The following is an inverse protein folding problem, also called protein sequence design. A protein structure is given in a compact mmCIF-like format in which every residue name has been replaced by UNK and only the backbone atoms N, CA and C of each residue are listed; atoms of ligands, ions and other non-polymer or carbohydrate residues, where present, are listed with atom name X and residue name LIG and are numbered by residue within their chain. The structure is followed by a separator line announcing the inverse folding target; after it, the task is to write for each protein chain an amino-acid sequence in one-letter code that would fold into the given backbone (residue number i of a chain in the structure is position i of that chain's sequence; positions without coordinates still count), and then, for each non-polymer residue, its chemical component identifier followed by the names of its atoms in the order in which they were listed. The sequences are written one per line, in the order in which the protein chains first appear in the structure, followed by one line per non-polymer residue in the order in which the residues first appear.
data_IF_865795542892
#
_entry.id   IF_865795542892
#
_cell.length_a   1.000
_cell.length_b   1.000
_cell.length_c   1.000
_cell.angle_alpha   90.00
_cell.angle_beta   90.00
_cell.angle_gamma   90.00
#
_symmetry.space_group_name_H-M   'P 1'
#
loop_
_entity.id
_entity.type
_entity.pdbx_description
1 polymer ?
#
# COMPACT_ATOMS: atom_id res chain seq x y z
N UNK A 1 39.64 -5.15 -22.69
CA UNK A 1 38.21 -5.42 -23.04
C UNK A 1 38.02 -5.66 -21.73
N UNK A 2 37.36 -4.91 -21.09
CA UNK A 2 36.78 -4.72 -19.46
C UNK A 2 35.49 -4.20 -19.37
N UNK A 3 34.96 -3.95 -20.61
CA UNK A 3 33.40 -2.72 -20.58
C UNK A 3 32.32 -3.12 -19.72
N UNK A 4 31.57 -4.56 -20.47
CA UNK A 4 30.63 -4.90 -19.82
C UNK A 4 30.33 -5.04 -17.81
N UNK A 5 30.86 -6.00 -17.72
CA UNK A 5 30.79 -5.99 -16.33
C UNK A 5 31.31 -4.78 -15.58
N UNK A 6 31.66 -4.05 -15.86
CA UNK A 6 31.90 -2.28 -15.01
C UNK A 6 30.76 -1.84 -15.04
N UNK A 7 29.83 -1.69 -16.53
CA UNK A 7 28.67 -1.24 -16.34
C UNK A 7 28.07 -1.49 -16.34
N UNK A 8 27.37 -3.25 -16.01
CA UNK A 8 26.69 -3.87 -14.89
C UNK A 8 26.93 -3.36 -13.24
N UNK A 9 28.49 -3.40 -12.89
CA UNK A 9 28.85 -2.61 -11.54
C UNK A 9 27.98 -1.60 -11.49
N UNK A 10 28.25 -0.67 -12.44
CA UNK A 10 27.68 0.79 -12.59
C UNK A 10 26.80 0.94 -12.16
N UNK A 11 25.48 0.10 -12.94
CA UNK A 11 23.99 0.55 -13.14
C UNK A 11 23.31 -0.39 -11.20
N UNK A 12 23.99 -1.45 -10.88
CA UNK A 12 23.79 -1.76 -9.81
C UNK A 12 24.70 -0.79 -8.83
N UNK A 13 24.95 -0.48 -8.57
CA UNK A 13 25.53 1.11 -8.17
C UNK A 13 24.92 2.18 -7.86
N UNK A 14 24.35 2.43 -8.64
CA UNK A 14 23.55 3.76 -9.06
C UNK A 14 22.35 3.35 -8.83
N UNK A 15 21.57 1.85 -9.00
CA UNK A 15 20.18 2.03 -7.94
C UNK A 15 20.56 1.16 -6.95
N UNK A 16 21.58 1.32 -6.18
CA UNK A 16 21.67 1.42 -4.46
C UNK A 16 21.56 2.87 -4.09
N UNK A 17 21.68 3.71 -5.10
CA UNK A 17 21.62 5.35 -4.77
C UNK A 17 22.66 6.13 -4.62
N UNK A 18 24.44 5.28 -4.68
CA UNK A 18 25.98 5.89 -4.60
C UNK A 18 25.72 7.06 -5.69
N UNK A 19 26.27 7.77 -5.42
CA UNK A 19 26.99 9.26 -5.83
C UNK A 19 28.44 8.53 -7.17
N UNK A 20 28.23 9.41 -8.01
CA UNK A 20 29.58 9.10 -8.81
C UNK A 20 30.57 9.19 -8.28
N UNK A 21 30.64 10.44 -7.56
CA UNK A 21 32.17 10.16 -7.03
C UNK A 21 32.31 8.59 -5.86
N UNK A 22 31.40 8.41 -5.41
CA UNK A 22 31.96 7.34 -4.44
C UNK A 22 32.14 6.28 -5.28
N UNK A 23 31.38 5.85 -6.65
CA UNK A 23 31.44 4.63 -7.45
C UNK A 23 32.81 5.01 -8.07
N UNK A 24 32.96 6.18 -8.68
CA UNK A 24 34.57 6.63 -9.36
C UNK A 24 35.42 6.15 -8.67
N UNK A 25 35.55 6.09 -7.23
CA UNK A 25 36.31 5.34 -6.74
C UNK A 25 36.30 4.07 -6.26
N UNK A 26 34.80 3.11 -6.35
CA UNK A 26 34.52 1.88 -6.26
C UNK A 26 35.40 0.58 -7.42
N UNK A 27 35.64 1.55 -8.87
CA UNK A 27 35.25 0.67 -9.83
C UNK A 27 36.53 1.02 -10.61
N UNK A 28 37.16 2.29 -10.03
CA UNK A 28 38.42 2.99 -10.66
C UNK A 28 38.19 3.51 -12.01
N UNK A 29 37.20 4.28 -12.45
CA UNK A 29 36.35 5.00 -13.92
C UNK A 29 36.07 6.19 -13.76
N UNK A 30 36.60 7.45 -14.38
CA UNK A 30 36.67 8.55 -14.38
C UNK A 30 35.37 9.06 -14.14
N UNK A 31 35.30 9.91 -13.44
CA UNK A 31 33.55 10.54 -13.06
C UNK A 31 33.00 11.57 -14.56
N UNK A 32 34.19 11.46 -15.37
CA UNK A 32 33.23 12.48 -16.41
C UNK A 32 32.49 10.97 -17.49
N UNK A 33 33.13 9.75 -17.25
CA UNK A 33 32.96 8.66 -17.75
C UNK A 33 31.31 7.98 -17.43
N UNK A 34 31.45 7.77 -16.19
CA UNK A 34 30.50 7.55 -15.11
C UNK A 34 28.84 8.49 -15.50
N UNK A 35 29.23 9.43 -15.90
CA UNK A 35 27.94 10.48 -16.37
C UNK A 35 27.76 10.54 -17.54
N UNK A 36 28.56 9.98 -18.33
CA UNK A 36 28.00 9.87 -20.16
C UNK A 36 27.23 8.58 -19.57
N UNK A 37 28.05 7.56 -19.19
CA UNK A 37 26.86 5.95 -18.78
C UNK A 37 26.16 5.96 -18.03
N UNK A 38 25.86 7.01 -16.99
CA UNK A 38 24.51 7.45 -16.52
C UNK A 38 22.99 7.93 -17.02
N UNK A 39 24.16 8.68 -18.33
CA UNK A 39 22.67 8.62 -19.11
C UNK A 39 22.17 7.87 -20.46
N UNK A 40 22.97 7.31 -20.86
CA UNK A 40 23.31 6.27 -21.90
C UNK A 40 22.73 4.77 -20.89
N UNK A 41 22.44 4.69 -19.69
CA UNK A 41 21.80 3.43 -19.32
C UNK A 41 21.22 4.03 -18.28
N UNK A 42 20.47 5.21 -18.27
CA UNK A 42 19.29 5.73 -17.53
C UNK A 42 18.26 4.03 -16.98
N UNK A 43 18.01 3.93 -18.32
CA UNK A 43 16.81 2.68 -18.22
C UNK A 43 17.03 1.76 -17.44
N UNK A 44 18.31 1.37 -18.02
CA UNK A 44 18.77 0.07 -16.66
C UNK A 44 18.75 -0.04 -15.42
N UNK A 45 19.42 1.79 -14.89
CA UNK A 45 19.49 1.94 -13.67
C UNK A 45 17.88 1.77 -13.07
N UNK A 46 16.66 2.43 -14.01
CA UNK A 46 15.32 3.05 -13.58
C UNK A 46 14.49 1.39 -12.89
N UNK A 47 14.98 0.19 -14.19
CA UNK A 47 14.44 -0.70 -14.07
C UNK A 47 14.94 -1.63 -12.92
N UNK A 48 16.41 -2.01 -12.96
CA UNK A 48 17.04 -2.07 -11.85
C UNK A 48 16.81 -1.57 -10.06
N UNK A 49 16.04 -0.44 -10.03
CA UNK A 49 15.55 0.35 -8.75
C UNK A 49 13.90 0.29 -8.63
N UNK A 50 13.75 -0.27 -9.41
CA UNK A 50 12.11 -0.33 -9.49
C UNK A 50 11.99 -2.47 -9.23
N UNK A 51 12.99 -3.11 -9.43
CA UNK A 51 12.98 -4.56 -8.88
C UNK A 51 13.50 -5.12 -8.24
N UNK A 52 14.58 -3.96 -7.16
CA UNK A 52 14.79 -4.25 -6.18
C UNK A 52 13.85 -3.10 -4.95
N UNK A 53 12.99 -2.26 -5.50
CA UNK A 53 11.96 -1.95 -4.67
C UNK A 53 10.41 -2.78 -5.11
N UNK A 54 10.56 -3.90 -5.37
CA UNK A 54 9.51 -4.75 -5.57
C UNK A 54 9.55 -5.53 -5.11
N UNK A 55 11.49 -5.86 -4.73
CA UNK A 55 11.52 -7.43 -3.78
C UNK A 55 11.35 -6.77 -2.61
N UNK A 56 11.66 -5.69 -2.07
CA UNK A 56 11.31 -5.30 -0.77
C UNK A 56 9.48 -5.08 -0.27
N UNK A 57 8.89 -4.63 -1.37
CA UNK A 57 7.50 -4.39 -1.72
C UNK A 57 7.24 -6.27 -1.06
N UNK A 58 7.27 -6.95 -2.07
CA UNK A 58 6.93 -8.71 -1.32
C UNK A 58 7.14 -8.64 -0.51
N UNK A 59 8.43 -8.85 0.20
CA UNK A 59 9.02 -9.04 1.59
C UNK A 59 7.77 -8.18 2.55
N UNK A 60 7.92 -7.35 2.47
CA UNK A 60 6.99 -6.41 3.58
C UNK A 60 5.48 -6.85 3.07
N UNK A 61 4.70 -7.34 2.25
CA UNK A 61 3.59 -7.75 1.99
C UNK A 61 3.56 -9.04 2.50
N UNK A 62 4.71 -10.08 2.73
CA UNK A 62 4.36 -11.81 3.26
C UNK A 62 4.48 -11.22 4.58
N UNK A 63 5.26 -10.45 5.28
CA UNK A 63 5.46 -10.15 6.33
C UNK A 63 4.02 -9.75 6.99
N UNK A 64 3.64 -8.59 6.19
CA UNK A 64 1.82 -8.29 6.62
C UNK A 64 1.12 -9.58 7.04
N UNK A 65 0.81 -10.24 5.64
CA UNK A 65 0.14 -11.63 5.68
C UNK A 65 0.20 -12.63 6.98
N UNK A 66 1.65 -12.74 7.24
CA UNK A 66 1.76 -13.87 8.17
C UNK A 66 1.37 -12.68 9.58
N UNK A 67 1.60 -11.56 9.69
CA UNK A 67 1.24 -10.71 11.10
C UNK A 67 -0.84 -10.82 10.86
N UNK A 68 -1.06 -10.80 10.12
CA UNK A 68 -2.63 -10.95 10.06
C UNK A 68 -2.91 -11.76 10.13
N UNK A 69 -2.47 -13.25 9.32
CA UNK A 69 -2.75 -14.28 9.78
C UNK A 69 -2.55 -14.99 11.64
N UNK A 70 -1.18 -14.65 12.29
CA UNK A 70 -1.02 -14.86 13.58
C UNK A 70 -2.66 -14.01 14.17
N UNK A 71 -2.23 -12.89 14.22
CA UNK A 71 -3.44 -12.09 14.31
C UNK A 71 -4.73 -12.50 14.75
N UNK A 72 -5.29 -13.61 13.31
CA UNK A 72 -5.87 -13.79 13.46
C UNK A 72 -6.50 -15.36 14.12
N UNK A 73 -5.32 -15.75 13.99
CA UNK A 73 -5.60 -17.13 15.18
C UNK A 73 -5.19 -16.66 16.72
N UNK A 74 -4.58 -15.72 17.20
CA UNK A 74 -4.43 -15.17 18.13
C UNK A 74 -6.14 -14.79 18.43
N UNK A 75 -6.68 -13.81 18.03
CA UNK A 75 -8.24 -13.25 18.22
C UNK A 75 -9.19 -14.35 18.23
N UNK A 76 -9.45 -15.75 17.42
CA UNK A 76 -10.11 -16.62 17.45
C UNK A 76 -9.76 -17.55 18.73
N UNK A 77 -8.65 -17.84 19.60
CA UNK A 77 -8.07 -18.54 20.24
C UNK A 77 -9.30 -17.78 22.16
N UNK A 78 -8.76 -16.09 21.82
CA UNK A 78 -9.68 -15.39 22.90
C UNK A 78 -11.04 -15.42 22.76
N UNK A 79 -11.67 -15.43 21.95
CA UNK A 79 -13.10 -15.89 21.48
C UNK A 79 -13.54 -17.27 21.47
N UNK A 80 -12.90 -17.75 21.47
CA UNK A 80 -13.19 -19.24 21.83
C UNK A 80 -13.11 -19.13 23.13
N UNK A 81 -11.94 -18.51 24.64
CA UNK A 81 -11.93 -19.02 25.63
C UNK A 81 -12.96 -18.61 25.93
N UNK A 82 -13.22 -16.92 25.80
CA UNK A 82 -13.93 -15.61 26.12
C UNK A 82 -15.79 -16.27 25.98
N UNK A 83 -16.13 -17.73 24.59
CA UNK A 83 -17.60 -17.70 24.70
C UNK A 83 -17.60 -19.11 25.48
N UNK A 84 -16.52 -19.66 26.68
CA UNK A 84 -16.52 -21.07 27.35
C UNK A 84 -16.30 -20.07 28.75
N UNK A 85 -16.38 -18.55 29.04
CA UNK A 85 -16.44 -17.76 30.57
C UNK A 85 -17.86 -17.59 30.71
N UNK A 86 -19.06 -18.25 31.70
CA UNK A 86 -20.26 -17.73 32.07
C UNK A 86 -20.17 -15.97 32.29
N UNK A 87 -20.84 -15.08 31.81
CA UNK A 87 -21.31 -13.87 31.98
C UNK A 87 -21.70 -13.44 34.01
N UNK A 88 -21.97 -14.56 34.78
CA UNK A 88 -22.53 -13.93 35.37
C UNK A 88 -21.74 -13.18 36.65
N UNK A 89 -20.27 -13.06 36.45
CA UNK A 89 -19.93 -11.84 37.15
C UNK A 89 -19.58 -10.75 36.87
N UNK A 90 -19.93 -10.77 35.55
CA UNK A 90 -20.35 -9.40 35.20
C UNK A 90 -21.87 -8.74 36.14
N UNK A 91 -21.27 -7.33 36.37
CA UNK A 91 -22.11 -6.41 36.70
C UNK A 91 -23.21 -5.88 35.65
N UNK A 92 -24.92 -5.95 35.80
CA UNK A 92 -25.49 -5.29 34.58
C UNK A 92 -25.27 -4.29 34.00
N UNK A 93 -25.23 -3.62 34.74
CA UNK A 93 -24.61 -2.35 33.53
C UNK A 93 -23.42 -2.66 32.67
N UNK A 94 -22.22 -3.18 33.34
CA UNK A 94 -21.35 -3.35 32.56
C UNK A 94 -22.19 -4.66 30.82
N UNK A 95 -22.89 -5.43 30.98
CA UNK A 95 -23.65 -6.07 30.11
C UNK A 95 -24.19 -5.36 29.33
N UNK A 96 -25.00 -4.72 29.62
CA UNK A 96 -25.88 -3.50 28.66
C UNK A 96 -24.93 -3.13 27.99
N UNK A 97 -23.60 -1.83 28.42
CA UNK A 97 -22.75 -1.51 27.78
C UNK A 97 -22.09 -2.53 26.58
N UNK A 98 -21.94 -3.95 26.97
CA UNK A 98 -20.80 -4.72 25.92
C UNK A 98 -22.23 -5.09 25.00
N UNK A 99 -23.57 -5.02 25.22
CA UNK A 99 -24.62 -5.26 24.13
C UNK A 99 -24.86 -4.14 23.33
N UNK A 100 -24.81 -2.99 24.14
CA UNK A 100 -24.90 -1.79 22.82
C UNK A 100 -23.49 -2.15 22.39
N UNK A 101 -22.44 -2.18 22.25
CA UNK A 101 -21.02 -1.84 21.88
C UNK A 101 -21.06 -3.08 20.80
N UNK A 102 -21.41 -4.16 20.59
CA UNK A 102 -21.59 -5.30 19.76
C UNK A 102 -22.94 -5.15 19.01
N UNK A 103 -23.76 -4.66 19.29
CA UNK A 103 -24.85 -4.22 18.30
C UNK A 103 -24.84 -3.13 17.56
N UNK A 104 -23.73 -1.83 17.94
CA UNK A 104 -23.22 -0.64 17.01
C UNK A 104 -22.34 -1.61 15.80
N UNK A 105 -21.16 -2.75 16.14
CA UNK A 105 -20.74 -3.00 15.22
C UNK A 105 -21.17 -4.06 14.34
N UNK A 106 -21.95 -4.61 14.75
CA UNK A 106 -22.91 -5.76 13.75
C UNK A 106 -23.35 -4.86 12.95
N UNK A 107 -23.94 -3.35 13.03
CA UNK A 107 -24.86 -2.64 12.34
C UNK A 107 -23.74 -2.39 11.30
N UNK A 108 -22.24 -1.19 11.49
CA UNK A 108 -21.21 -1.04 10.53
C UNK A 108 -21.08 -2.43 9.73
N UNK A 109 -20.98 -3.63 9.90
CA UNK A 109 -20.33 -4.76 9.62
C UNK A 109 -21.61 -5.08 8.26
N UNK A 110 -23.28 -4.73 8.51
CA UNK A 110 -24.17 -5.10 7.21
C UNK A 110 -23.86 -4.89 6.00
N UNK A 111 -23.14 -5.78 5.00
CA UNK A 111 -22.73 -5.80 3.34
C UNK A 111 -23.90 -4.89 3.29
N UNK A 112 -25.30 -4.92 3.62
CA UNK A 112 -26.64 -4.26 2.80
C UNK A 112 -26.14 -2.51 3.02
N UNK A 113 -25.74 -1.97 4.34
CA UNK A 113 -25.59 -0.61 4.04
C UNK A 113 -24.60 -0.13 3.84
N UNK A 114 -23.48 -0.75 3.68
CA UNK A 114 -22.16 -0.59 3.21
C UNK A 114 -22.71 0.11 1.63
N UNK A 115 -23.12 -0.81 0.88
CA UNK A 115 -23.36 -0.57 -0.60
C UNK A 115 -24.72 0.21 -0.94
N UNK A 116 -25.60 0.36 0.38
CA UNK A 116 -26.56 1.74 -0.03
C UNK A 116 -25.62 2.85 0.35
N UNK A 117 -24.98 3.60 1.50
CA UNK A 117 -24.07 4.21 1.93
C UNK A 117 -22.97 4.64 1.00
N UNK A 118 -22.70 3.99 0.04
CA UNK A 118 -21.79 4.12 -1.32
C UNK A 118 -22.40 4.04 -2.32
N UNK A 119 -23.54 3.77 -2.51
CA UNK A 119 -24.76 3.95 -3.45
C UNK A 119 -25.11 5.60 -3.41
N UNK A 120 -25.36 5.66 -2.67
CA UNK A 120 -26.06 7.30 -2.27
C UNK A 120 -25.15 8.24 -2.29
N UNK A 121 -23.55 8.05 -2.66
CA UNK A 121 -22.60 8.91 -2.73
C UNK A 121 -22.24 9.04 -4.22
N UNK A 122 -23.04 7.88 -5.09
CA UNK A 122 -22.61 7.92 -6.14
C UNK A 122 -23.79 8.37 -6.88
N UNK A 123 -25.14 8.76 -6.63
CA UNK A 123 -26.13 8.90 -7.32
C UNK A 123 -25.89 10.55 -7.74
N UNK A 124 -25.40 10.86 -8.63
CA UNK A 124 -25.34 12.09 -9.53
C UNK A 124 -26.75 12.55 -9.41
N UNK A 125 -26.77 13.58 -8.78
CA UNK A 125 -28.31 14.41 -8.34
C UNK A 125 -28.56 15.06 -9.71
N UNK A 126 -29.85 15.01 -10.20
CA UNK A 126 -30.17 15.85 -10.79
C UNK A 126 -30.20 17.17 -11.50
N UNK A 127 -29.63 17.87 -10.42
CA UNK A 127 -28.83 19.67 -10.30
C UNK A 127 -27.70 19.08 -10.94
N UNK A 128 -26.81 18.06 -10.50
CA UNK A 128 -25.57 18.32 -11.28
C UNK A 128 -25.38 17.69 -12.34
N UNK A 129 -26.58 16.81 -13.00
CA UNK A 129 -26.41 17.04 -13.79
C UNK A 129 -27.05 17.19 -15.08
N UNK A 130 -28.02 18.27 -14.94
CA UNK A 130 -28.34 19.15 -15.21
C UNK A 130 -27.28 20.55 -15.39
N UNK A 131 -26.47 20.78 -14.54
CA UNK A 131 -25.28 21.54 -14.56
C UNK A 131 -24.18 21.41 -15.61
N UNK A 132 -23.97 19.83 -15.43
CA UNK A 132 -22.60 19.34 -16.38
C UNK A 132 -23.33 19.07 -17.90
N UNK A 133 -24.77 19.30 -17.93
CA UNK A 133 -25.17 19.15 -19.36
C UNK A 133 -25.22 20.63 -20.33
N UNK A 134 -25.38 22.23 -18.61
CA UNK A 134 -25.07 23.22 -19.24
C UNK A 134 -23.55 23.68 -19.70
N UNK A 135 -22.60 23.02 -18.67
CA UNK A 135 -21.30 23.09 -18.93
C UNK A 135 -20.70 22.79 -20.68
N UNK A 136 -21.26 21.45 -20.91
CA UNK A 136 -21.04 20.80 -22.19
C UNK A 136 -21.78 21.43 -23.45
N UNK A 137 -22.85 22.64 -23.20
CA UNK A 137 -23.48 23.10 -24.12
C UNK A 137 -23.16 24.48 -24.49
N UNK A 138 -22.16 25.15 -23.63
CA UNK A 138 -21.77 25.71 -23.16
C UNK A 138 -20.10 26.43 -24.30
N UNK A 139 -19.55 25.14 -23.85
CA UNK A 139 -18.05 24.91 -25.19
C UNK A 139 -18.32 24.34 -25.90
N UNK A 140 -19.66 24.14 -26.79
CA UNK A 140 -19.70 23.86 -28.20
C UNK A 140 -20.23 25.25 -28.76
N UNK A 141 -19.62 26.45 -28.57
CA UNK A 141 -20.12 27.58 -29.49
C UNK A 141 -18.96 28.49 -28.66
#
# INVERSE_FOLDING_TARGET
MKPAKTKEKFIELRAEGLSYAAISKSIDVGKSTLVGWGREMELDIRECKDERLNEVRVKYKLHREAQMQRYGKWLKKIETELSKRDFSYLKTDRLVQLAIQLTGEVRVFDPREKEEADRDKNVVTIEELEQMNREVFTASI
#
